data_IF_134908072798
#
_entry.id   IF_134908072798
#
_cell.length_a   1.000
_cell.length_b   1.000
_cell.length_c   1.000
_cell.angle_alpha   90.00
_cell.angle_beta   90.00
_cell.angle_gamma   90.00
#
_symmetry.space_group_name_H-M   'P 1'
#
loop_
_entity.id
_entity.type
_entity.pdbx_description
1 polymer ?
#
# COMPACT_ATOMS: atom_id res chain seq x y z
N UNK A 1 -4.76 1.87 0.14
CA UNK A 1 -3.68 0.05 0.66
C UNK A 1 -4.16 -0.29 1.76
N UNK A 2 -4.46 0.74 3.14
CA UNK A 2 -4.85 0.04 4.55
C UNK A 2 -6.05 -0.21 4.36
N UNK A 3 -7.23 -0.23 3.59
CA UNK A 3 -8.44 -0.61 3.53
C UNK A 3 -9.04 -1.43 2.25
N UNK A 4 -8.47 -0.97 1.36
CA UNK A 4 -8.64 -1.57 -0.09
C UNK A 4 -8.24 -3.10 -0.10
N UNK A 5 -9.45 -3.93 -0.34
CA UNK A 5 -8.95 -5.26 -1.11
C UNK A 5 -8.55 -5.03 -2.68
N UNK A 6 -7.26 -4.64 -2.54
CA UNK A 6 -6.73 -4.76 -3.70
C UNK A 6 -6.58 -6.03 -4.65
N UNK A 7 -7.64 -6.25 -5.98
CA UNK A 7 -7.38 -7.85 -6.38
C UNK A 7 -6.13 -8.06 -6.89
N UNK A 8 -5.24 -7.10 -7.61
CA UNK A 8 -3.51 -7.64 -7.76
C UNK A 8 -3.00 -7.85 -6.77
N UNK A 9 -3.36 -7.71 -5.01
CA UNK A 9 -2.39 -8.54 -4.13
C UNK A 9 -3.29 -9.64 -3.88
N UNK A 10 -4.54 -9.52 -3.75
CA UNK A 10 -5.36 -11.14 -3.37
C UNK A 10 -4.84 -11.66 -4.33
N UNK A 11 -4.61 -11.64 -5.43
CA UNK A 11 -4.36 -13.31 -6.60
C UNK A 11 -3.14 -13.27 -6.60
N UNK A 12 -2.23 -12.62 -5.84
CA UNK A 12 -0.92 -12.83 -5.98
C UNK A 12 -0.01 -13.43 -4.44
N UNK A 13 -1.15 -13.35 -3.59
CA UNK A 13 -0.59 -13.34 -2.45
C UNK A 13 -1.30 -13.66 -1.22
N UNK A 14 -2.95 -14.05 -1.87
CA UNK A 14 -3.86 -14.30 -1.17
C UNK A 14 -4.57 -13.55 -0.12
N UNK A 15 -5.58 -13.78 0.63
CA UNK A 15 -6.23 -12.96 1.52
C UNK A 15 -5.04 -12.98 3.22
N UNK A 16 -3.97 -14.15 2.85
CA UNK A 16 -2.93 -13.36 3.99
C UNK A 16 -1.54 -12.25 3.52
N UNK A 17 -1.51 -12.19 2.30
CA UNK A 17 -0.77 -11.19 1.82
C UNK A 17 -1.46 -9.75 1.31
N UNK A 18 -2.57 -9.43 1.57
CA UNK A 18 -3.41 -8.61 1.69
C UNK A 18 -3.87 -8.46 2.99
N UNK A 19 -3.85 -9.01 3.76
CA UNK A 19 -4.01 -8.69 5.66
C UNK A 19 -2.48 -8.64 5.42
N UNK A 20 -1.20 -8.60 5.05
CA UNK A 20 -0.24 -8.16 5.91
C UNK A 20 0.07 -6.80 5.31
N UNK A 21 -0.36 -6.68 3.97
CA UNK A 21 -0.07 -5.23 2.98
C UNK A 21 -0.65 -4.15 3.61
N UNK A 22 -2.13 -4.62 4.09
CA UNK A 22 -2.96 -3.78 4.96
C UNK A 22 -2.49 -3.21 6.46
N UNK A 23 -1.30 -4.32 7.35
CA UNK A 23 -1.36 -3.97 8.39
C UNK A 23 -0.42 -2.81 8.20
N UNK A 24 0.81 -3.32 7.67
CA UNK A 24 1.90 -2.09 7.28
C UNK A 24 1.41 -1.19 6.49
N UNK A 25 0.27 -0.70 6.05
CA UNK A 25 -0.06 0.25 5.73
C UNK A 25 -0.69 1.05 6.88
N UNK A 26 -1.69 0.60 7.15
CA UNK A 26 -2.35 1.25 9.02
C UNK A 26 -0.76 1.03 9.86
N UNK A 27 -0.01 0.65 9.92
CA UNK A 27 0.79 1.04 11.10
C UNK A 27 1.77 2.51 10.90
N UNK A 28 2.08 2.71 9.47
CA UNK A 28 2.40 3.45 9.37
C UNK A 28 1.19 4.92 8.93
N UNK A 29 -0.12 4.54 8.94
CA UNK A 29 -1.31 5.34 8.61
C UNK A 29 -1.11 5.67 10.78
N UNK A 30 -0.91 4.85 11.47
CA UNK A 30 -1.39 5.47 13.27
C UNK A 30 -0.40 6.09 13.74
N UNK A 31 1.02 6.04 13.00
CA UNK A 31 1.98 6.71 13.01
C UNK A 31 2.14 8.38 12.88
N UNK A 32 0.85 8.44 11.81
CA UNK A 32 0.46 10.17 11.38
C UNK A 32 1.13 9.95 9.95
N UNK A 33 1.41 9.18 9.37
CA UNK A 33 2.02 8.91 7.90
C UNK A 33 3.50 9.05 8.19
N UNK A 34 4.28 9.86 6.96
CA UNK A 34 5.64 10.11 6.86
C UNK A 34 6.21 11.82 7.33
N UNK A 35 6.45 11.80 8.79
CA UNK A 35 7.01 12.64 9.68
C UNK A 35 8.31 12.71 9.78
N UNK A 36 8.82 12.09 9.95
CA UNK A 36 10.26 11.53 10.44
C UNK A 36 10.86 11.12 9.29
N UNK A 37 12.53 11.49 9.33
CA UNK A 37 13.02 10.58 8.51
C UNK A 37 12.90 8.75 8.96
N UNK A 38 12.73 8.46 9.92
CA UNK A 38 12.53 7.38 10.55
C UNK A 38 11.59 6.46 9.47
N UNK A 39 10.16 7.61 9.71
CA UNK A 39 8.45 7.12 9.00
C UNK A 39 8.96 6.61 7.47
N UNK A 40 9.80 7.20 6.70
CA UNK A 40 10.24 6.89 5.22
C UNK A 40 10.88 5.81 5.21
N UNK A 41 12.40 5.44 6.09
CA UNK A 41 12.91 4.74 6.02
C UNK A 41 12.03 3.24 6.06
N UNK A 42 11.13 3.31 7.15
CA UNK A 42 9.82 2.20 7.38
C UNK A 42 9.24 2.11 5.92
N UNK A 43 8.57 3.39 5.45
CA UNK A 43 8.29 3.09 4.12
C UNK A 43 8.87 2.38 3.00
N UNK A 44 10.08 2.85 3.06
CA UNK A 44 11.67 2.35 1.60
C UNK A 44 11.50 0.80 2.11
N UNK A 45 11.70 0.15 3.31
CA UNK A 45 11.40 -1.38 3.86
C UNK A 45 10.40 -2.03 3.65
N UNK A 46 9.19 -1.51 3.87
CA UNK A 46 7.98 -1.66 3.00
C UNK A 46 7.51 -2.12 1.63
N UNK A 47 8.30 -1.11 1.13
CA UNK A 47 8.33 -1.33 -0.49
C UNK A 47 8.99 -2.10 -1.25
N UNK A 48 10.35 -2.31 -0.34
CA UNK A 48 11.25 -3.83 -0.55
C UNK A 48 10.26 -4.86 -0.25
N UNK A 49 9.96 -5.26 0.83
CA UNK A 49 9.06 -6.22 1.04
C UNK A 49 7.98 -6.45 0.56
N UNK A 50 7.36 -5.67 -0.08
CA UNK A 50 6.20 -5.73 -0.97
C UNK A 50 6.72 -6.57 -2.37
N UNK A 51 7.95 -5.90 -3.02
CA UNK A 51 9.11 -6.77 -3.82
C UNK A 51 9.37 -7.87 -3.68
N UNK A 52 9.66 -8.25 -2.50
CA UNK A 52 10.43 -9.57 -2.50
C UNK A 52 8.94 -10.52 -2.69
N UNK A 53 8.03 -10.53 -1.45
CA UNK A 53 6.72 -11.14 -1.76
C UNK A 53 5.69 -11.11 -2.80
N UNK A 54 6.28 -10.32 -3.74
CA UNK A 54 5.47 -10.29 -4.80
C UNK A 54 4.37 -10.06 -4.99
N UNK A 55 4.25 -8.61 -4.25
CA UNK A 55 3.05 -8.06 -3.53
C UNK A 55 2.68 -6.71 -4.44
N UNK A 56 1.91 -6.28 -5.26
CA UNK A 56 1.88 -5.25 -6.49
C UNK A 56 0.58 -4.52 -6.03
N UNK A 57 0.11 -3.36 -5.42
CA UNK A 57 -0.94 -2.98 -4.98
C UNK A 57 -1.25 -2.20 -6.38
N UNK A 58 -1.38 -2.94 -7.17
CA UNK A 58 -1.60 -1.88 -8.47
C UNK A 58 -3.51 -1.86 -8.75
N UNK A 59 -4.22 -2.22 -8.40
CA UNK A 59 -5.29 -1.41 -8.34
C UNK A 59 -6.22 -0.21 -7.51
N UNK A 60 -4.76 -0.48 -6.39
CA UNK A 60 -5.24 0.99 -5.25
C UNK A 60 -4.57 1.77 -6.42
N UNK A 61 -3.23 1.40 -6.88
CA UNK A 61 -2.48 2.38 -7.71
C UNK A 61 -3.59 3.52 -9.31
N UNK A 62 -3.98 2.51 -9.86
CA UNK A 62 -5.28 2.68 -10.74
C UNK A 62 -6.25 3.60 -10.03
N UNK A 63 -6.98 3.34 -8.88
CA UNK A 63 -7.51 4.12 -8.15
C UNK A 63 -7.21 5.49 -7.53
N UNK A 64 -6.17 5.68 -7.40
CA UNK A 64 -5.50 6.59 -7.01
C UNK A 64 -5.49 8.05 -8.34
N UNK A 65 -4.99 7.29 -9.44
CA UNK A 65 -4.34 8.38 -10.27
C UNK A 65 -6.35 8.75 -11.07
N UNK A 66 -7.44 7.72 -11.22
CA UNK A 66 -8.36 7.81 -11.47
C UNK A 66 -8.96 9.20 -10.70
N UNK A 67 -8.88 8.67 -9.64
CA UNK A 67 -9.39 9.96 -8.25
C UNK A 67 -8.48 11.28 -8.43
N UNK A 68 -7.39 11.43 -8.33
CA UNK A 68 -6.77 12.45 -8.77
C UNK A 68 -7.03 13.07 -10.16
N UNK A 69 -6.81 12.20 -11.35
CA UNK A 69 -7.47 12.63 -12.66
C UNK A 69 -9.01 13.67 -12.75
N UNK A 70 -10.07 13.19 -11.81
CA UNK A 70 -11.42 13.36 -11.56
C UNK A 70 -11.28 14.81 -10.78
N UNK A 71 -10.33 14.69 -10.10
CA UNK A 71 -10.02 16.04 -9.35
C UNK A 71 -9.78 17.26 -10.24
N UNK A 72 -9.30 16.76 -11.23
CA UNK A 72 -8.79 17.80 -11.99
C UNK A 72 -9.76 18.50 -12.75
N UNK A 73 -10.51 17.82 -13.38
CA UNK A 73 -11.62 18.00 -14.28
C UNK A 73 -12.96 19.19 -13.46
#
# INVERSE_FOLDING_TARGET
MAINGDTNVASRGGEGGLRWLQREAQTLLQKGGIRTPADLDYLRQFDRECIERNLSPGGSADLLILTWFLAQI
#
